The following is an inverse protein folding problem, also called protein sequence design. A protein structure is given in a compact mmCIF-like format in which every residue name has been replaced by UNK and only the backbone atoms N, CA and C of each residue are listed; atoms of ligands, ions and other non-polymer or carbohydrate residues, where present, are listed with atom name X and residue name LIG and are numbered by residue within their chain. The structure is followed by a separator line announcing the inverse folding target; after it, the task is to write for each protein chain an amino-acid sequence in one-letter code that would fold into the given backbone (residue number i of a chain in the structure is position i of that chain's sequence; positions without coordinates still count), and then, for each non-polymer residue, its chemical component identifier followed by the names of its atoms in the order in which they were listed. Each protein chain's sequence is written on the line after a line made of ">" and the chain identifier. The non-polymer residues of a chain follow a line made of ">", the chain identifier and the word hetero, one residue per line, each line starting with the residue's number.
data_IF_081037729508
#
_entry.id   IF_081037729508
#
_cell.length_a   1.000
_cell.length_b   1.000
_cell.length_c   1.000
_cell.angle_alpha   90.00
_cell.angle_beta   90.00
_cell.angle_gamma   90.00
#
_symmetry.space_group_name_H-M   'P 1'
#
loop_
_entity.id
_entity.type
_entity.pdbx_description
1 polymer ?
#
# COMPACT_ATOMS: atom_id res chain seq x y z
N UNK A 1 8.19 -2.20 -8.89
CA UNK A 1 7.49 -1.32 -9.06
C UNK A 1 8.45 -0.27 -10.01
N UNK A 2 7.48 0.46 -11.25
CA UNK A 2 8.54 0.97 -12.23
C UNK A 2 8.27 2.98 -11.55
N UNK A 3 9.42 3.39 -11.38
CA UNK A 3 9.66 4.49 -10.84
C UNK A 3 8.24 5.68 -11.11
N UNK A 4 7.63 5.58 -12.23
CA UNK A 4 6.41 6.61 -12.75
C UNK A 4 4.87 6.30 -11.46
N UNK A 5 4.91 4.94 -11.30
CA UNK A 5 3.94 4.60 -10.10
C UNK A 5 4.01 4.63 -8.83
N UNK A 6 5.26 4.76 -8.50
CA UNK A 6 5.99 5.20 -7.03
C UNK A 6 5.44 6.77 -7.12
N UNK A 7 5.53 7.51 -8.32
CA UNK A 7 5.05 8.87 -7.60
C UNK A 7 3.59 9.44 -7.75
N UNK A 8 3.14 8.13 -8.47
CA UNK A 8 1.58 8.26 -8.22
C UNK A 8 0.96 7.95 -7.35
N UNK A 9 1.57 6.64 -6.65
CA UNK A 9 1.18 6.18 -5.05
C UNK A 9 1.72 6.95 -3.75
N UNK A 10 2.61 7.72 -3.96
CA UNK A 10 3.33 9.20 -3.12
C UNK A 10 2.10 9.98 -3.12
N UNK A 11 1.45 10.91 -4.08
CA UNK A 11 0.59 11.52 -4.59
C UNK A 11 -1.17 11.24 -4.18
N UNK A 12 -1.52 9.96 -3.78
CA UNK A 12 -2.64 9.28 -3.48
C UNK A 12 -2.71 9.10 -2.38
N UNK A 13 -1.19 8.66 -1.73
CA UNK A 13 -1.13 8.35 -0.18
C UNK A 13 -1.30 9.94 0.55
N UNK A 14 -0.38 10.94 0.34
CA UNK A 14 -0.45 12.48 0.21
C UNK A 14 -2.02 12.97 0.73
N UNK A 15 -3.00 12.35 -0.18
CA UNK A 15 -4.71 12.60 0.03
C UNK A 15 -5.52 11.53 0.78
N UNK A 16 -4.47 10.51 1.45
CA UNK A 16 -4.73 9.70 2.48
C UNK A 16 -5.57 8.33 2.13
N UNK A 17 -5.27 8.00 0.82
CA UNK A 17 -5.70 6.90 -0.22
C UNK A 17 -7.03 6.04 0.50
N UNK A 18 -6.96 5.01 0.65
CA UNK A 18 -8.21 4.50 0.77
C UNK A 18 -8.51 4.47 2.21
N UNK A 19 -7.32 4.66 3.14
CA UNK A 19 -7.98 4.96 3.98
C UNK A 19 -6.39 4.78 4.77
N UNK A 20 -6.73 4.93 6.24
CA UNK A 20 -5.43 5.23 7.72
C UNK A 20 -5.70 3.72 8.18
N UNK A 21 -4.37 3.64 9.22
CA UNK A 21 -4.07 2.53 10.14
C UNK A 21 -3.30 3.19 11.32
N UNK A 22 -3.23 2.42 12.11
CA UNK A 22 -2.05 2.67 13.49
C UNK A 22 -1.56 1.26 13.22
N UNK A 23 0.20 1.42 13.37
CA UNK A 23 1.20 0.27 13.30
C UNK A 23 0.80 -0.26 14.87
N UNK A 24 0.28 -1.81 15.15
CA UNK A 24 0.14 -2.29 16.39
C UNK A 24 1.50 -2.54 17.20
N UNK A 25 2.34 -2.96 16.00
CA UNK A 25 3.75 -3.42 16.51
C UNK A 25 4.82 -3.02 15.57
N UNK A 26 6.14 -3.15 16.09
CA UNK A 26 7.23 -2.82 15.04
C UNK A 26 7.17 -4.18 13.88
N UNK A 27 7.34 -3.39 12.47
CA UNK A 27 7.94 -4.08 11.66
C UNK A 27 8.91 -4.13 10.92
N UNK A 28 10.01 -5.05 10.54
CA UNK A 28 11.14 -5.05 9.89
C UNK A 28 10.71 -5.50 8.57
N UNK A 29 11.21 -5.37 7.30
CA UNK A 29 11.23 -5.33 6.17
C UNK A 29 11.76 -6.89 5.78
N UNK A 30 11.65 -7.42 5.77
CA UNK A 30 12.38 -8.99 5.01
C UNK A 30 13.01 -8.91 3.70
N UNK A 31 12.16 -8.25 2.77
CA UNK A 31 12.27 -8.35 1.60
C UNK A 31 12.05 -6.70 0.45
N UNK A 32 12.57 -6.05 -0.45
CA UNK A 32 12.69 -4.69 -0.99
C UNK A 32 11.07 -4.15 -1.17
N UNK A 33 10.44 -5.55 -0.92
CA UNK A 33 8.95 -5.30 -1.27
C UNK A 33 8.11 -4.80 0.16
N UNK A 34 8.41 -5.54 1.40
CA UNK A 34 7.92 -5.07 2.02
C UNK A 34 8.08 -3.62 3.04
N UNK A 35 6.83 -3.08 3.61
CA UNK A 35 6.89 -1.74 4.33
C UNK A 35 7.49 -1.78 5.57
N UNK A 36 8.41 -1.21 6.17
CA UNK A 36 9.09 -0.59 7.36
C UNK A 36 8.10 0.02 7.52
N UNK A 37 7.60 0.07 9.43
CA UNK A 37 7.00 0.42 10.21
C UNK A 37 7.33 0.48 11.82
N UNK A 38 7.34 1.68 12.65
CA UNK A 38 7.13 1.03 13.86
C UNK A 38 6.16 1.19 14.60
N UNK A 39 5.69 0.68 15.61
CA UNK A 39 4.62 0.65 16.36
C UNK A 39 4.26 2.25 16.41
N UNK A 40 3.06 2.78 16.13
CA UNK A 40 2.48 3.91 16.95
C UNK A 40 2.45 4.51 15.32
N UNK A 41 3.30 4.49 14.31
CA UNK A 41 3.25 4.80 13.07
C UNK A 41 1.87 4.81 12.63
N UNK A 42 1.71 6.11 11.87
CA UNK A 42 0.37 6.34 10.58
C UNK A 42 1.07 5.81 9.45
N UNK A 43 -0.41 4.39 9.29
CA UNK A 43 -0.03 4.01 7.49
C UNK A 43 -1.31 4.82 6.85
N UNK A 44 -0.83 4.96 5.51
CA UNK A 44 -2.01 5.35 4.48
C UNK A 44 -1.80 4.08 3.99
N UNK A 45 -3.33 3.21 4.03
CA UNK A 45 -3.63 1.93 2.92
C UNK A 45 -4.06 2.64 1.67
N UNK A 46 -3.46 1.59 0.59
CA UNK A 46 -3.31 2.34 -1.08
C UNK A 46 -3.76 1.54 -1.23
N UNK A 47 -4.29 0.41 -1.26
CA UNK A 47 -4.64 -0.82 -2.20
C UNK A 47 -4.60 -1.90 -1.75
N UNK A 48 -5.66 -3.43 -1.40
CA UNK A 48 -5.32 -4.64 -1.60
C UNK A 48 -4.55 -5.01 -2.47
N UNK A 49 -3.44 -5.80 -2.23
CA UNK A 49 -2.96 -6.44 -2.50
C UNK A 49 -3.33 -8.18 -3.56
N UNK A 50 -3.26 -8.16 -4.88
CA UNK A 50 -3.18 -9.48 -5.37
C UNK A 50 -4.51 -10.13 -5.13
N UNK A 51 -5.94 -9.49 -4.80
CA UNK A 51 -6.79 -10.33 -4.52
C UNK A 51 -6.68 -10.97 -2.99
N UNK A 52 -5.38 -10.93 -2.39
CA UNK A 52 -5.18 -11.93 -1.57
C UNK A 52 -5.97 -11.55 -0.36
N UNK A 53 -6.38 -12.56 0.72
CA UNK A 53 -6.96 -11.85 2.11
C UNK A 53 -5.94 -11.17 2.68
N UNK A 54 -6.23 -9.89 3.20
CA UNK A 54 -5.31 -8.90 4.36
C UNK A 54 -3.97 -8.97 4.09
N UNK A 55 -3.49 -8.59 2.84
CA UNK A 55 -2.65 -7.78 2.43
C UNK A 55 -2.63 -6.76 1.19
N UNK A 56 -2.08 -5.67 1.96
CA UNK A 56 -2.06 -4.28 1.37
C UNK A 56 -0.30 -3.56 0.95
N UNK A 57 -1.09 -2.59 0.14
CA UNK A 57 0.13 -2.17 -0.26
C UNK A 57 -0.28 -0.63 0.19
N UNK A 58 0.88 -0.17 1.04
CA UNK A 58 0.75 0.93 2.31
C UNK A 58 1.96 2.15 1.81
N UNK A 59 1.75 2.93 2.57
CA UNK A 59 2.91 4.31 2.63
C UNK A 59 3.12 4.82 3.84
N UNK A 60 4.26 4.51 4.70
CA UNK A 60 4.83 5.02 5.56
C UNK A 60 5.99 5.72 5.47
N UNK A 61 6.48 6.97 6.30
CA UNK A 61 7.47 7.64 5.95
C UNK A 61 8.02 8.14 4.53
N UNK A 62 7.40 8.00 3.45
CA UNK A 62 8.24 8.31 2.33
C UNK A 62 8.01 7.16 1.34
N UNK A 63 7.76 5.94 1.98
CA UNK A 63 8.13 4.49 1.42
C UNK A 63 6.97 3.99 1.21
N UNK A 64 7.00 3.27 0.44
CA UNK A 64 5.64 2.41 -0.78
C UNK A 64 6.09 1.12 -0.60
N UNK A 65 5.48 -0.33 0.32
CA UNK A 65 5.47 -1.41 0.68
C UNK A 65 4.64 -2.19 1.08
N UNK A 66 4.82 -3.56 1.07
CA UNK A 66 3.18 -4.36 1.62
C UNK A 66 3.37 -4.47 2.95
N UNK A 67 2.43 -4.77 3.60
CA UNK A 67 2.07 -5.07 5.04
C UNK A 67 0.60 -5.80 5.22
N UNK A 68 0.72 -6.43 6.83
CA UNK A 68 -0.59 -7.38 6.61
C UNK A 68 -0.98 -6.39 7.78
N UNK A 69 -2.61 -6.92 7.05
CA UNK A 69 -3.83 -6.34 7.94
C UNK A 69 -3.47 -6.47 9.62
N UNK A 70 -3.20 -7.53 9.90
CA UNK A 70 -3.21 -8.09 11.44
C UNK A 70 -2.26 -6.86 12.20
N UNK A 71 -1.08 -6.34 11.61
CA UNK A 71 -0.41 -5.71 11.97
C UNK A 71 -0.19 -4.13 12.23
N UNK A 72 -1.75 -3.70 11.53
CA UNK A 72 -2.34 -2.46 11.82
C UNK A 72 -3.65 -2.35 12.05
N UNK A 73 -4.05 -1.58 12.65
CA UNK A 73 -5.39 -1.02 13.54
C UNK A 73 -5.82 0.37 12.46
N UNK A 74 -6.66 -0.44 11.14
CA UNK A 74 -7.75 0.46 10.69
C UNK A 74 -8.32 1.78 11.16
N UNK A 75 -8.22 2.89 11.23
CA UNK A 75 -9.22 4.16 11.67
C UNK A 75 -10.59 4.09 10.96
N UNK A 76 -10.77 3.07 10.87
CA UNK A 76 -12.28 2.98 10.25
C UNK A 76 -12.56 2.19 8.64
N UNK A 77 -13.79 1.91 8.43
CA UNK A 77 -13.63 0.96 7.15
C UNK A 77 -12.69 1.63 5.89
N UNK A 78 -12.01 1.16 4.97
CA UNK A 78 -11.44 1.61 3.90
C UNK A 78 -12.54 1.40 2.93
N UNK A 79 -11.99 2.74 1.84
CA UNK A 79 -12.86 3.16 0.77
C UNK A 79 -12.65 1.58 -0.44
N UNK A 80 -13.70 1.41 -0.94
CA UNK A 80 -13.51 0.42 -2.18
C UNK A 80 -12.05 0.21 -2.85
N UNK A 81 -11.53 -0.55 -2.85
CA UNK A 81 -9.91 -1.07 -3.44
C UNK A 81 -10.18 -0.12 -4.81
N UNK A 82 -9.25 0.70 -5.25
CA UNK A 82 -8.96 1.25 -6.28
C UNK A 82 -8.08 -0.58 -6.84
N UNK A 83 -8.75 -1.56 -7.42
CA UNK A 83 -8.80 -2.54 -8.19
C UNK A 83 -7.68 -2.13 -9.73
N UNK A 84 -6.60 -1.84 -9.38
CA UNK A 84 -6.13 -1.53 -10.90
C UNK A 84 -6.15 -2.86 -11.26
N UNK A 85 -7.10 -3.16 -12.17
CA UNK A 85 -6.57 -4.03 -13.06
C UNK A 85 -5.41 -3.95 -14.02
N UNK A 86 -4.64 -5.17 -14.27
CA UNK A 86 -3.49 -4.68 -14.62
C UNK A 86 -3.60 -4.26 -16.48
N UNK A 87 -3.83 -2.85 -16.57
CA UNK A 87 -4.38 -2.59 -18.01
C UNK A 87 -2.94 -3.28 -18.62
N UNK A 88 -2.77 -4.42 -19.45
CA UNK A 88 -2.72 -4.67 -20.83
C UNK A 88 -1.43 -4.24 -21.40
N UNK A 89 -0.39 -4.29 -20.87
CA UNK A 89 0.75 -4.35 -21.99
C UNK A 89 0.49 -3.80 -23.33
N UNK A 90 -0.06 -2.48 -23.77
CA UNK A 90 -0.15 -2.20 -25.39
C UNK A 90 0.66 -2.97 -25.94
N UNK A 91 -0.36 -4.13 -26.91
CA UNK A 91 0.15 -4.76 -27.67
C UNK A 91 0.12 -3.72 -29.06
N UNK A 92 1.72 -3.60 -29.43
CA UNK A 92 2.27 -2.69 -30.73
C UNK A 92 2.08 -4.12 -31.40
N UNK A 93 1.32 -3.81 -32.54
CA UNK A 93 0.95 -4.16 -33.93
C UNK A 93 2.28 -4.26 -34.69
N UNK A 94 2.74 -5.46 -35.14
CA UNK A 94 3.35 -5.36 -36.58
C UNK A 94 3.15 -6.25 -37.24
#
# INVERSE_FOLDING_TARGET
>A
MYAKELGRWARFAAKGGIGRGTALQDCIAETDDDLMFMKGDEITVLMLWEDGEDLYLGYCEGVIGLFHAEDVHFHGRLKKPVITKRSSAAAIRS
#
